data_IF_905860000628
#
_entry.id   IF_905860000628
#
_cell.length_a   1.000
_cell.length_b   1.000
_cell.length_c   1.000
_cell.angle_alpha   90.00
_cell.angle_beta   90.00
_cell.angle_gamma   90.00
#
_symmetry.space_group_name_H-M   'P 1'
#
loop_
_entity.id
_entity.type
_entity.pdbx_description
1 polymer ?
#
# COMPACT_ATOMS: atom_id res chain seq x y z
N UNK A 1 8.50 -2.98 0.65
CA UNK A 1 8.46 -3.72 -1.20
C UNK A 1 8.83 -4.86 -1.15
N UNK A 2 9.13 -5.76 -0.03
CA UNK A 2 9.15 -6.98 0.32
C UNK A 2 7.30 -7.50 -0.01
N UNK A 3 6.23 -6.79 1.00
CA UNK A 3 5.10 -7.30 1.60
C UNK A 3 4.30 -6.82 0.13
N UNK A 4 4.59 -6.33 -0.73
CA UNK A 4 3.65 -5.41 -1.99
C UNK A 4 3.65 -7.00 -3.25
N UNK A 5 5.02 -7.61 -3.04
CA UNK A 5 5.88 -8.56 -4.27
C UNK A 5 5.25 -9.69 -3.63
N UNK A 6 4.90 -10.00 -2.38
CA UNK A 6 4.53 -11.07 -1.84
C UNK A 6 2.96 -11.55 -1.93
N UNK A 7 2.40 -10.52 -2.01
CA UNK A 7 0.91 -10.33 -2.28
C UNK A 7 0.27 -10.25 -3.71
N UNK A 8 0.99 -9.49 -4.26
CA UNK A 8 0.92 -10.05 -6.36
C UNK A 8 0.99 -11.63 -6.02
N UNK A 9 1.84 -12.54 -5.40
CA UNK A 9 1.77 -14.04 -5.49
C UNK A 9 0.62 -14.54 -4.98
N UNK A 10 0.50 -14.51 -3.71
CA UNK A 10 -0.69 -14.98 -3.27
C UNK A 10 -2.44 -14.26 -4.06
N UNK A 11 -2.32 -12.87 -4.69
CA UNK A 11 -3.17 -12.83 -5.58
C UNK A 11 -3.36 -13.15 -6.34
N UNK A 12 -2.31 -13.70 -7.32
CA UNK A 12 -2.36 -14.37 -8.83
C UNK A 12 -2.78 -16.06 -8.87
N UNK A 13 -2.94 -16.53 -7.17
CA UNK A 13 -3.42 -18.01 -7.31
C UNK A 13 -5.13 -17.55 -7.24
N UNK A 14 -5.82 -16.30 -7.04
CA UNK A 14 -7.15 -15.88 -7.40
C UNK A 14 -8.15 -16.22 -6.51
N UNK A 15 -7.61 -16.56 -5.14
CA UNK A 15 -8.77 -16.87 -4.32
C UNK A 15 -9.21 -15.64 -3.55
N UNK A 16 -8.63 -13.96 -3.50
CA UNK A 16 -8.76 -13.35 -2.80
C UNK A 16 -9.36 -12.22 -3.95
N UNK A 17 -10.09 -11.17 -3.28
CA UNK A 17 -10.98 -10.71 -3.75
C UNK A 17 -10.98 -8.99 -3.04
N UNK A 18 -10.22 -8.78 -2.05
CA UNK A 18 -10.66 -7.77 -1.00
C UNK A 18 -9.23 -7.88 -0.15
N UNK A 19 -8.43 -6.74 -0.25
CA UNK A 19 -7.41 -6.45 0.85
C UNK A 19 -7.83 -5.31 1.68
N UNK A 20 -7.56 -5.19 2.72
CA UNK A 20 -7.91 -4.06 3.94
C UNK A 20 -6.36 -3.88 4.44
N UNK A 21 -6.33 -2.34 4.65
CA UNK A 21 -5.01 -2.08 5.27
C UNK A 21 -5.34 -1.28 6.64
N UNK A 22 -5.62 -1.62 7.40
CA UNK A 22 -5.22 -1.31 8.83
C UNK A 22 -4.08 -1.15 9.17
N UNK A 23 -3.39 0.35 9.70
CA UNK A 23 -3.80 1.47 8.70
C UNK A 23 -2.24 1.25 8.23
N UNK A 24 -2.95 2.47 6.93
CA UNK A 24 -1.47 3.00 6.31
C UNK A 24 -0.77 3.69 7.11
N UNK A 25 -1.17 5.08 7.73
CA UNK A 25 -0.87 5.98 8.10
C UNK A 25 -0.14 5.23 9.11
N UNK A 26 -0.07 4.11 9.75
CA UNK A 26 1.00 4.08 10.83
C UNK A 26 2.61 3.37 10.25
N UNK A 27 2.42 3.12 9.39
CA UNK A 27 3.87 2.85 8.78
C UNK A 27 4.64 4.28 8.51
N UNK A 28 4.00 5.03 7.47
CA UNK A 28 3.94 6.36 7.80
C UNK A 28 4.18 7.37 8.63
N UNK A 29 3.73 7.36 9.44
CA UNK A 29 4.00 8.25 11.29
C UNK A 29 4.96 7.90 11.95
N UNK A 30 5.59 7.11 11.98
CA UNK A 30 6.61 6.02 13.19
C UNK A 30 7.73 6.76 12.57
N UNK A 31 7.80 6.70 10.72
CA UNK A 31 8.90 6.83 10.61
C UNK A 31 9.23 8.32 9.82
N UNK A 32 8.30 9.47 9.84
CA UNK A 32 8.58 10.53 9.43
C UNK A 32 7.46 11.64 10.29
N UNK A 33 8.51 11.61 11.73
CA UNK A 33 8.44 12.21 12.87
C UNK A 33 8.43 13.57 12.94
N UNK A 34 9.90 14.19 11.69
CA UNK A 34 10.08 15.80 12.23
C UNK A 34 8.96 16.63 10.60
N UNK A 35 8.69 17.87 11.35
CA UNK A 35 8.08 18.72 10.24
C UNK A 35 8.58 19.10 8.97
N UNK A 36 10.06 18.79 8.97
CA UNK A 36 11.04 19.24 7.71
C UNK A 36 10.22 17.73 6.71
N UNK A 37 10.24 16.85 6.94
CA UNK A 37 9.56 15.23 6.25
C UNK A 37 8.88 15.46 6.26
N UNK A 38 7.08 16.02 6.04
CA UNK A 38 6.00 15.81 5.58
C UNK A 38 5.74 16.16 4.20
N UNK A 39 6.66 16.28 3.52
CA UNK A 39 6.31 16.62 1.84
C UNK A 39 7.49 15.11 1.62
N UNK A 40 8.17 14.42 1.99
CA UNK A 40 8.50 13.11 2.16
C UNK A 40 7.37 12.02 2.35
N UNK A 41 7.42 12.35 3.16
CA UNK A 41 6.30 11.41 4.12
C UNK A 41 4.88 11.15 2.80
N UNK A 42 4.14 12.77 2.28
CA UNK A 42 3.77 12.77 1.45
C UNK A 42 3.54 11.79 -0.06
N UNK A 43 4.89 12.30 -0.24
CA UNK A 43 5.60 11.62 -1.25
C UNK A 43 5.61 10.04 -1.21
N UNK A 44 6.34 9.76 -0.43
CA UNK A 44 6.34 8.54 -0.16
C UNK A 44 4.81 7.11 0.24
N UNK A 45 3.78 8.32 0.54
CA UNK A 45 2.44 7.37 0.94
C UNK A 45 1.44 7.45 -0.74
N UNK A 46 1.71 8.71 -1.30
CA UNK A 46 1.00 8.52 -2.78
C UNK A 46 1.54 7.29 -3.92
N UNK A 47 3.18 7.27 -3.72
CA UNK A 47 3.95 5.74 -4.04
C UNK A 47 2.89 4.57 -3.94
N UNK A 48 3.13 4.47 -2.56
CA UNK A 48 2.61 3.35 -1.99
C UNK A 48 0.95 3.29 -2.52
N UNK A 49 0.08 4.04 -1.95
CA UNK A 49 -1.14 4.24 -2.65
C UNK A 49 -1.43 3.73 -4.41
N UNK A 50 -0.14 4.83 -4.96
CA UNK A 50 -0.59 4.47 -6.63
C UNK A 50 0.17 2.86 -6.66
N UNK A 51 0.61 1.92 -5.93
CA UNK A 51 1.26 0.94 -5.83
C UNK A 51 -0.08 -0.34 -5.86
N UNK A 52 -0.82 -0.08 -4.71
CA UNK A 52 -2.33 -0.73 -3.55
C UNK A 52 -3.16 -0.52 -5.06
N UNK A 53 -3.35 0.47 -5.84
CA UNK A 53 -4.15 0.77 -6.81
C UNK A 53 -3.97 0.31 -7.96
N UNK A 54 -3.08 -0.04 -8.73
CA UNK A 54 -2.16 -0.95 -9.80
C UNK A 54 -2.44 -2.36 -9.22
N UNK A 55 -1.99 -3.12 -8.24
CA UNK A 55 -2.70 -4.15 -7.86
C UNK A 55 -3.93 -4.52 -7.96
N UNK A 56 -5.08 -3.57 -7.11
CA UNK A 56 -6.28 -3.61 -7.11
C UNK A 56 -6.75 -4.02 -8.76
N UNK A 57 -5.91 -3.05 -9.76
CA UNK A 57 -6.59 -3.16 -11.67
C UNK A 57 -6.10 -4.32 -12.00
N UNK A 58 -4.67 -5.08 -11.77
CA UNK A 58 -4.13 -6.20 -12.12
C UNK A 58 -4.62 -7.43 -11.79
N UNK A 59 -5.18 -7.69 -10.45
CA UNK A 59 -5.67 -8.56 -9.73
C UNK A 59 -6.98 -8.58 -9.95
N UNK A 60 -7.96 -7.44 -9.88
CA UNK A 60 -9.19 -7.40 -9.92
C UNK A 60 -9.69 -7.47 -8.53
N UNK A 61 -9.11 -7.00 -7.61
CA UNK A 61 -9.38 -6.95 -6.57
C UNK A 61 -9.55 -5.88 -5.74
N UNK A 62 -10.88 -5.33 -4.71
CA UNK A 62 -10.74 -3.95 -3.79
C UNK A 62 -10.07 -3.54 -2.86
N UNK A 63 -9.68 -2.61 -2.81
CA UNK A 63 -8.63 -2.35 -1.82
C UNK A 63 -9.17 -1.15 -0.76
N UNK A 64 -9.50 -1.50 0.38
CA UNK A 64 -9.34 -0.73 1.41
C UNK A 64 -8.46 0.20 2.38
N UNK A 65 -8.02 1.59 2.25
CA UNK A 65 -6.97 1.56 3.10
C UNK A 65 -6.96 2.73 3.79
#
# INVERSE_FOLDING_TARGET
>A
MELTKDLGERLAEGGYRLIIVDSIMALFRVDYSGRGELSERQQKLAQFLAQLTRMAEEFNVNVFP
#
